data_IF_728645324507
#
_entry.id   IF_728645324507
#
_cell.length_a   1.000
_cell.length_b   1.000
_cell.length_c   1.000
_cell.angle_alpha   90.00
_cell.angle_beta   90.00
_cell.angle_gamma   90.00
#
_symmetry.space_group_name_H-M   'P 1'
#
loop_
_entity.id
_entity.type
_entity.pdbx_description
1 polymer ?
#
# COMPACT_ATOMS: atom_id res chain seq x y z
N UNK A 1 33.20 7.64 12.03
CA UNK A 1 33.42 7.32 11.07
C UNK A 1 31.87 6.71 10.92
N UNK A 2 30.84 7.61 10.68
CA UNK A 2 29.16 6.94 10.62
C UNK A 2 29.66 6.34 9.18
N UNK A 3 28.98 5.13 9.53
CA UNK A 3 28.92 4.15 7.77
C UNK A 3 27.79 4.84 7.32
N UNK A 4 28.00 4.29 5.95
CA UNK A 4 26.82 5.40 4.55
C UNK A 4 25.37 4.63 4.72
N UNK A 5 25.63 3.27 5.50
CA UNK A 5 24.68 2.72 5.90
C UNK A 5 23.30 2.89 6.56
N UNK A 6 23.83 4.18 7.72
CA UNK A 6 23.09 4.48 8.83
C UNK A 6 21.62 5.71 8.45
N UNK A 7 21.76 5.94 7.14
CA UNK A 7 21.25 6.94 6.55
C UNK A 7 19.61 6.52 6.35
N UNK A 8 19.46 5.29 5.99
CA UNK A 8 17.79 4.74 5.48
C UNK A 8 16.79 4.76 6.71
N UNK A 9 16.21 5.74 6.24
CA UNK A 9 14.93 5.57 7.42
C UNK A 9 14.16 4.16 7.70
N UNK A 10 14.35 3.40 6.80
CA UNK A 10 13.96 2.32 7.59
C UNK A 10 14.77 1.11 6.57
N UNK A 11 15.50 0.38 7.55
CA UNK A 11 16.19 -1.17 7.30
C UNK A 11 16.09 -2.26 7.79
N UNK A 12 15.79 -3.08 6.97
CA UNK A 12 14.94 -4.95 7.28
C UNK A 12 15.83 -5.78 6.60
N UNK A 13 16.66 -6.40 7.45
CA UNK A 13 17.67 -7.55 7.33
C UNK A 13 16.98 -9.09 7.67
N UNK A 14 16.26 -10.13 6.32
CA UNK A 14 16.14 -11.33 6.68
C UNK A 14 15.22 -11.02 7.85
N UNK A 15 14.62 -9.89 8.32
CA UNK A 15 13.45 -10.11 9.09
C UNK A 15 11.94 -11.26 9.17
N UNK A 16 12.33 -12.20 10.51
CA UNK A 16 11.42 -13.37 9.93
C UNK A 16 10.31 -12.97 11.65
N UNK A 17 8.97 -13.49 11.60
CA UNK A 17 7.70 -13.63 12.68
C UNK A 17 7.62 -14.57 12.64
N UNK A 18 7.60 -15.54 13.67
CA UNK A 18 6.77 -16.51 14.13
C UNK A 18 6.44 -16.27 15.64
N UNK A 19 4.88 -17.39 15.60
CA UNK A 19 3.56 -16.90 15.93
C UNK A 19 3.39 -18.73 16.46
N UNK A 20 4.13 -19.10 17.06
CA UNK A 20 4.08 -20.49 17.46
C UNK A 20 4.78 -21.54 16.24
N UNK A 21 4.41 -22.22 15.82
CA UNK A 21 4.23 -22.79 14.27
C UNK A 21 4.44 -22.32 13.39
N UNK A 22 3.11 -21.12 12.82
CA UNK A 22 3.25 -20.34 11.86
C UNK A 22 4.19 -19.22 11.60
N UNK A 23 4.52 -19.22 10.80
CA UNK A 23 5.37 -18.10 10.22
C UNK A 23 4.85 -17.09 9.35
N UNK A 24 4.74 -16.07 9.92
CA UNK A 24 4.06 -14.77 9.15
C UNK A 24 4.66 -14.05 8.41
N UNK A 25 5.91 -14.00 9.10
CA UNK A 25 7.15 -13.55 7.91
C UNK A 25 8.48 -14.39 7.46
N UNK A 26 9.15 -14.33 6.34
CA UNK A 26 10.22 -15.49 6.59
C UNK A 26 10.86 -14.19 5.83
N UNK A 27 12.56 -14.14 6.28
CA UNK A 27 13.33 -13.56 5.73
C UNK A 27 13.29 -12.55 4.77
N UNK A 28 12.34 -11.18 5.28
CA UNK A 28 11.51 -9.86 4.81
C UNK A 28 13.00 -9.21 4.90
N UNK A 29 13.71 -9.02 3.45
CA UNK A 29 14.87 -7.74 3.44
C UNK A 29 14.01 -6.59 2.84
N UNK A 30 13.93 -5.17 3.10
CA UNK A 30 13.85 -4.30 2.26
C UNK A 30 14.68 -3.09 3.19
N UNK A 31 15.01 -2.22 2.26
CA UNK A 31 15.60 -0.44 2.42
C UNK A 31 14.66 0.50 2.23
N UNK A 32 13.87 1.34 3.13
CA UNK A 32 13.60 2.58 2.40
C UNK A 32 14.50 3.92 2.28
N UNK A 33 14.41 4.40 1.09
CA UNK A 33 15.36 5.42 1.38
C UNK A 33 14.81 6.48 1.46
N UNK A 34 15.28 7.63 2.07
CA UNK A 34 14.41 8.96 2.17
C UNK A 34 14.35 9.62 0.95
N UNK A 35 12.86 10.07 1.12
CA UNK A 35 11.84 10.42 0.10
C UNK A 35 11.51 9.55 -0.47
N UNK A 36 11.57 8.21 -0.35
CA UNK A 36 10.70 7.57 -1.15
C UNK A 36 9.45 7.02 -0.85
N UNK A 37 8.83 6.56 -1.26
CA UNK A 37 7.53 5.81 -1.21
C UNK A 37 7.61 4.37 -1.35
N UNK A 38 7.73 2.92 -0.70
CA UNK A 38 7.97 2.16 -0.48
C UNK A 38 6.85 1.49 -0.07
N UNK A 39 6.02 0.44 -1.48
CA UNK A 39 5.08 -0.52 -0.94
C UNK A 39 4.95 -1.68 -1.00
N UNK A 40 4.16 -2.20 0.27
CA UNK A 40 4.32 -3.80 0.74
C UNK A 40 3.20 -4.18 0.29
N UNK A 41 3.15 -5.13 -0.59
CA UNK A 41 2.12 -5.60 -1.63
C UNK A 41 1.37 -7.08 -0.96
N UNK A 42 0.47 -8.01 -1.29
CA UNK A 42 0.16 -8.87 -0.87
C UNK A 42 -1.49 -8.51 -0.53
N UNK A 43 -2.05 -10.55 -0.69
CA UNK A 43 -3.21 -10.54 -0.16
C UNK A 43 -3.48 -10.41 1.34
N UNK A 44 -5.00 -10.58 1.67
CA UNK A 44 -4.51 -10.91 3.15
C UNK A 44 -3.84 -11.64 3.93
N UNK A 45 -3.23 -11.67 5.21
CA UNK A 45 -2.70 -12.95 5.32
C UNK A 45 -1.25 -12.40 4.85
N UNK A 46 -0.90 -12.37 3.78
CA UNK A 46 0.06 -12.25 3.56
C UNK A 46 1.26 -11.66 4.38
N UNK A 47 1.32 -11.01 5.92
CA UNK A 47 2.14 -10.52 6.10
C UNK A 47 2.33 -9.70 6.37
N UNK A 48 1.86 -8.43 6.00
CA UNK A 48 2.15 -6.82 5.61
C UNK A 48 1.85 -6.27 6.96
N UNK A 49 0.52 -6.36 7.67
CA UNK A 49 0.79 -5.52 9.00
C UNK A 49 1.82 -6.14 10.30
N UNK A 50 1.72 -7.67 9.94
CA UNK A 50 2.84 -8.00 11.20
C UNK A 50 3.96 -7.03 10.89
N UNK A 51 4.51 -7.37 9.45
CA UNK A 51 6.02 -6.45 9.50
C UNK A 51 5.37 -4.86 9.99
N UNK A 52 4.30 -4.17 9.41
CA UNK A 52 4.19 -2.66 10.40
C UNK A 52 3.85 -2.59 11.58
N UNK A 53 3.75 -4.41 11.96
CA UNK A 53 3.62 -3.95 13.43
C UNK A 53 5.39 -4.06 14.54
N UNK A 54 6.21 -4.81 13.55
CA UNK A 54 7.08 -4.84 13.90
C UNK A 54 8.02 -3.62 13.65
N UNK A 55 7.71 -2.80 12.78
CA UNK A 55 8.22 -1.65 12.71
C UNK A 55 8.05 -0.79 13.47
N UNK A 56 6.86 -0.72 14.39
CA UNK A 56 6.50 0.39 15.81
C UNK A 56 6.39 -0.38 16.63
N UNK A 57 6.85 -1.24 16.92
CA UNK A 57 7.61 -1.96 18.35
C UNK A 57 5.71 -2.55 19.03
N UNK A 58 4.80 -2.60 18.47
CA UNK A 58 3.61 -3.53 18.43
C UNK A 58 4.01 -5.20 18.71
N UNK A 59 5.20 -5.82 17.73
CA UNK A 59 5.17 -7.32 17.29
C UNK A 59 6.54 -7.11 17.55
N UNK A 60 7.30 -7.89 17.97
CA UNK A 60 8.52 -8.64 18.59
C UNK A 60 8.94 -9.52 16.85
N UNK A 61 9.86 -9.27 16.35
CA UNK A 61 10.32 -10.03 15.46
C UNK A 61 10.88 -11.27 15.88
N UNK A 62 11.28 -12.32 15.26
CA UNK A 62 11.61 -13.63 16.41
C UNK A 62 13.17 -13.63 16.12
N UNK A 63 13.26 -12.82 14.48
CA UNK A 63 15.31 -13.22 13.89
C UNK A 63 14.58 -12.01 13.06
N UNK A 64 16.06 -11.64 12.57
CA UNK A 64 16.71 -10.70 11.73
C UNK A 64 17.00 -9.63 12.27
N UNK A 65 17.17 -8.20 11.14
CA UNK A 65 17.73 -7.20 11.81
C UNK A 65 16.52 -6.22 11.55
N UNK A 66 16.35 -5.13 12.25
CA UNK A 66 15.35 -3.86 11.43
C UNK A 66 15.63 -2.57 12.62
N UNK A 67 15.64 -1.76 11.82
CA UNK A 67 16.33 -0.66 12.04
C UNK A 67 15.05 0.42 11.54
N UNK A 68 14.79 2.12 12.42
CA UNK A 68 13.88 2.50 11.99
C UNK A 68 14.71 4.06 12.11
N UNK A 69 15.67 4.82 11.28
CA UNK A 69 16.37 5.74 11.55
C UNK A 69 17.74 5.46 12.07
N UNK A 70 18.32 4.28 11.69
CA UNK A 70 19.37 3.70 12.76
C UNK A 70 19.01 3.06 14.02
N UNK A 71 17.70 3.03 14.73
CA UNK A 71 17.25 2.91 16.13
C UNK A 71 16.67 1.39 15.75
N UNK A 72 16.60 0.31 16.89
CA UNK A 72 15.95 -1.14 16.90
C UNK A 72 14.57 -0.76 17.81
N UNK A 73 13.53 -0.93 16.84
CA UNK A 73 12.09 -0.76 17.39
C UNK A 73 12.09 -1.43 18.59
N UNK A 74 12.22 -2.70 18.76
CA UNK A 74 12.48 -3.61 20.17
C UNK A 74 13.05 -2.55 21.45
N UNK A 75 13.92 -2.24 21.17
CA UNK A 75 14.85 -1.37 22.66
C UNK A 75 14.19 0.29 22.46
N UNK A 76 13.97 0.64 21.12
CA UNK A 76 13.82 2.22 21.13
C UNK A 76 12.60 3.00 20.58
N UNK A 77 11.66 2.19 20.70
CA UNK A 77 10.40 2.27 20.47
C UNK A 77 9.59 3.84 20.47
N UNK A 78 10.27 4.55 21.48
CA UNK A 78 9.82 5.81 22.25
C UNK A 78 10.28 6.48 21.30
N UNK A 79 11.46 7.03 20.96
CA UNK A 79 12.37 7.78 20.10
C UNK A 79 11.83 7.57 18.44
N UNK A 80 11.48 6.71 18.01
CA UNK A 80 11.10 6.10 16.79
C UNK A 80 9.49 6.58 17.10
N UNK A 81 8.89 6.61 18.10
CA UNK A 81 7.20 6.94 17.48
C UNK A 81 7.77 8.65 17.67
N UNK A 82 8.16 9.60 18.38
CA UNK A 82 8.31 10.86 17.45
C UNK A 82 8.89 11.47 16.85
N UNK A 83 9.65 10.53 15.75
CA UNK A 83 9.78 11.33 14.14
C UNK A 83 8.97 9.95 13.19
N UNK A 84 8.07 9.17 13.48
CA UNK A 84 7.00 8.43 13.04
C UNK A 84 5.87 9.05 12.78
N UNK A 85 4.49 8.70 11.66
CA UNK A 85 3.25 9.00 11.89
C UNK A 85 2.89 7.63 11.19
N UNK A 86 1.37 7.16 11.51
CA UNK A 86 1.21 5.47 11.66
C UNK A 86 -0.30 5.80 11.51
N UNK A 87 -0.90 5.47 10.44
CA UNK A 87 -2.15 5.46 10.00
C UNK A 87 -2.43 3.25 9.99
N UNK A 88 -2.71 3.45 11.13
CA UNK A 88 -3.38 1.99 11.33
C UNK A 88 -4.22 1.08 10.48
N UNK A 89 -4.63 0.53 10.37
CA UNK A 89 -5.85 -0.30 9.31
C UNK A 89 -7.02 -0.11 10.03
N UNK A 90 -7.17 0.10 11.71
CA UNK A 90 -8.46 0.29 12.17
C UNK A 90 -8.00 2.01 12.59
N UNK A 91 -9.06 2.38 12.78
CA UNK A 91 -9.31 3.88 13.05
C UNK A 91 -9.40 3.79 14.88
N UNK A 92 -8.22 3.90 15.53
CA UNK A 92 -7.52 3.88 16.93
C UNK A 92 -8.11 5.35 17.39
N UNK A 93 -9.49 6.20 17.50
CA UNK A 93 -10.16 7.20 18.06
C UNK A 93 -10.88 6.77 19.10
N UNK A 94 -10.85 7.98 20.11
CA UNK A 94 -11.51 7.84 21.11
C UNK A 94 -13.06 8.67 20.62
N UNK A 95 -13.80 7.20 21.20
CA UNK A 95 -15.14 7.80 20.21
C UNK A 95 -16.20 8.78 21.47
N UNK A 96 -15.92 9.09 22.33
CA UNK A 96 -16.41 9.75 23.41
C UNK A 96 -16.27 11.14 23.56
N UNK A 97 -14.99 11.63 22.77
CA UNK A 97 -14.32 12.80 22.24
C UNK A 97 -14.45 13.10 21.14
N UNK A 98 -14.57 14.58 21.16
CA UNK A 98 -14.80 15.60 19.69
C UNK A 98 -13.77 15.75 19.32
N UNK A 99 -13.43 15.77 17.74
CA UNK A 99 -12.28 16.11 16.82
C UNK A 99 -11.73 16.54 17.63
N UNK A 100 -11.81 17.88 17.96
CA UNK A 100 -10.69 18.71 18.45
C UNK A 100 -10.24 18.17 19.70
N UNK A 101 -11.10 17.43 20.53
CA UNK A 101 -9.80 16.94 21.83
C UNK A 101 -9.67 15.61 21.50
N UNK A 102 -9.79 14.85 20.64
CA UNK A 102 -8.92 13.91 20.25
C UNK A 102 -7.83 14.56 19.93
N UNK A 103 -7.31 15.28 18.43
CA UNK A 103 -6.24 16.11 18.40
C UNK A 103 -5.62 16.48 19.17
N UNK A 104 -5.72 17.22 20.02
CA UNK A 104 -5.47 17.99 21.65
C UNK A 104 -4.54 16.74 22.12
N UNK A 105 -5.20 15.63 22.01
CA UNK A 105 -4.79 14.77 22.98
C UNK A 105 -3.56 13.56 22.53
N UNK A 106 -3.79 13.64 21.05
CA UNK A 106 -2.63 13.16 20.70
C UNK A 106 -1.50 14.55 20.31
N UNK A 107 -1.74 15.43 20.05
CA UNK A 107 -0.66 16.59 20.31
C UNK A 107 0.23 16.47 21.29
N UNK A 108 -0.69 16.35 22.28
CA UNK A 108 -0.02 16.18 23.56
C UNK A 108 0.81 14.99 23.83
N UNK A 109 0.56 13.91 23.28
CA UNK A 109 1.68 12.44 23.36
C UNK A 109 2.79 12.56 22.79
N UNK A 110 2.71 13.58 21.43
CA UNK A 110 3.51 13.55 20.36
C UNK A 110 4.78 15.06 21.18
N UNK A 111 4.01 15.88 21.99
CA UNK A 111 4.82 16.96 22.63
C UNK A 111 4.57 18.17 21.33
N UNK A 112 3.81 17.90 20.62
CA UNK A 112 3.62 19.01 19.71
C UNK A 112 3.21 20.50 19.90
N UNK A 113 4.08 21.41 19.56
CA UNK A 113 4.27 22.60 20.26
C UNK A 113 3.05 23.76 19.14
N UNK A 114 2.50 24.24 20.22
CA UNK A 114 1.37 25.11 19.53
C UNK A 114 0.55 24.11 18.70
N UNK A 115 -0.01 23.27 19.21
CA UNK A 115 -0.65 22.05 18.54
C UNK A 115 -2.17 22.74 17.52
N UNK A 116 -3.22 24.12 18.33
CA UNK A 116 -4.08 24.32 17.70
C UNK A 116 -3.80 24.68 16.44
N UNK A 117 -3.32 26.24 15.78
CA UNK A 117 -3.30 25.88 14.82
C UNK A 117 -2.62 24.78 13.62
N UNK A 118 -1.66 23.78 13.70
CA UNK A 118 -1.54 23.20 12.70
C UNK A 118 -2.79 21.97 12.95
N UNK A 119 -3.50 21.48 14.01
CA UNK A 119 -4.72 21.00 13.59
C UNK A 119 -5.76 21.10 12.88
N UNK A 120 -6.19 22.37 13.06
CA UNK A 120 -7.16 23.72 12.31
C UNK A 120 -6.73 23.34 10.20
N UNK A 121 -5.48 23.45 10.55
CA UNK A 121 -4.70 23.85 9.18
C UNK A 121 -5.05 22.04 8.50
N UNK A 122 -4.55 21.05 9.44
CA UNK A 122 -4.34 19.10 8.75
C UNK A 122 -6.06 19.06 8.60
N UNK A 123 -7.19 19.27 9.44
CA UNK A 123 -8.56 19.48 9.30
C UNK A 123 -8.91 20.00 8.18
N UNK A 124 -8.70 21.62 8.17
CA UNK A 124 -9.24 21.94 6.91
C UNK A 124 -8.93 21.35 5.43
N UNK A 125 -7.48 20.81 5.30
CA UNK A 125 -6.29 20.12 4.31
C UNK A 125 -7.53 18.79 4.01
N UNK A 126 -7.47 18.24 5.51
CA UNK A 126 -8.47 17.13 5.21
C UNK A 126 -10.59 17.34 4.99
N UNK A 127 -10.39 18.25 4.63
CA UNK A 127 -12.51 18.26 4.95
C UNK A 127 -12.94 18.39 5.72
N UNK A 128 -12.24 18.12 7.20
CA UNK A 128 -12.81 18.46 8.39
C UNK A 128 -13.28 19.10 9.54
N UNK A 129 -13.01 20.52 9.00
CA UNK A 129 -13.12 21.74 9.43
C UNK A 129 -14.95 21.71 10.09
N UNK A 130 -15.25 21.37 9.48
CA UNK A 130 -16.76 21.92 9.98
C UNK A 130 -17.13 20.73 10.92
N UNK A 131 -16.62 19.53 11.02
CA UNK A 131 -16.71 18.48 12.16
C UNK A 131 -16.14 18.91 13.47
N UNK A 132 -15.30 19.78 13.46
CA UNK A 132 -14.36 19.84 14.89
C UNK A 132 -14.42 19.57 16.25
N UNK A 133 -15.53 20.00 16.37
CA UNK A 133 -16.86 20.12 17.47
C UNK A 133 -17.50 19.21 17.88
N UNK A 134 -17.80 18.11 16.42
CA UNK A 134 -18.54 16.88 16.09
C UNK A 134 -17.59 15.62 17.16
N UNK A 135 -18.55 14.84 18.12
CA UNK A 135 -18.05 13.50 18.56
C UNK A 135 -17.82 12.73 17.49
N UNK A 136 -16.53 11.88 17.63
CA UNK A 136 -16.15 10.56 16.97
C UNK A 136 -17.09 10.22 16.36
N UNK A 137 -17.82 8.97 17.52
CA UNK A 137 -19.27 8.29 17.38
C UNK A 137 -20.03 9.02 16.11
N UNK A 138 -20.20 10.17 15.86
CA UNK A 138 -21.02 10.40 14.94
C UNK A 138 -20.20 10.88 13.65
N UNK A 139 -19.37 10.54 13.66
CA UNK A 139 -18.25 10.45 12.06
C UNK A 139 -18.51 9.40 11.28
N UNK A 140 -18.29 9.45 9.72
CA UNK A 140 -18.59 8.30 8.95
C UNK A 140 -17.78 7.29 8.88
N UNK A 141 -17.22 6.55 8.56
CA UNK A 141 -15.76 5.11 8.72
C UNK A 141 -14.92 6.42 7.98
N UNK A 142 -15.32 7.00 6.74
CA UNK A 142 -14.36 8.25 5.42
C UNK A 142 -13.65 9.05 6.11
N UNK A 143 -14.96 9.76 7.61
CA UNK A 143 -14.37 10.88 8.26
C UNK A 143 -13.85 10.32 9.20
N UNK A 144 -13.66 9.38 9.92
CA UNK A 144 -12.83 8.71 10.59
C UNK A 144 -11.83 8.37 10.06
N UNK A 145 -11.45 8.01 9.19
CA UNK A 145 -10.12 7.45 8.64
C UNK A 145 -9.23 8.79 8.17
N UNK A 146 -9.95 9.68 7.82
CA UNK A 146 -9.38 10.98 7.16
C UNK A 146 -9.21 11.80 8.59
N UNK A 147 -9.52 11.71 10.23
CA UNK A 147 -9.03 12.32 11.23
C UNK A 147 -7.75 11.15 11.82
N UNK A 148 -7.99 9.99 11.18
CA UNK A 148 -6.34 8.85 11.37
C UNK A 148 -5.79 9.47 10.71
N UNK A 149 -5.58 10.18 9.44
CA UNK A 149 -4.40 10.82 8.68
C UNK A 149 -4.13 12.02 9.53
N UNK A 150 -4.68 13.10 10.01
CA UNK A 150 -4.47 14.20 10.69
C UNK A 150 -4.21 13.41 11.75
N UNK A 151 -3.80 13.03 12.55
CA UNK A 151 -3.30 12.30 13.68
C UNK A 151 -2.17 12.25 13.73
N UNK A 152 -2.14 11.09 12.51
CA UNK A 152 -0.59 10.59 11.76
C UNK A 152 0.23 11.80 11.31
N UNK A 153 -0.88 13.12 10.74
CA UNK A 153 0.51 14.03 10.25
C UNK A 153 0.44 15.39 11.51
N UNK A 154 0.36 15.23 12.72
CA UNK A 154 0.37 16.04 13.71
C UNK A 154 1.63 16.56 13.84
N UNK A 155 2.53 15.81 14.00
CA UNK A 155 3.92 15.84 14.60
C UNK A 155 4.91 15.90 13.19
N UNK A 156 4.20 16.30 12.04
CA UNK A 156 5.02 16.21 10.78
C UNK A 156 6.43 15.62 10.93
N UNK A 157 5.92 14.12 10.78
CA UNK A 157 6.79 13.11 11.13
C UNK A 157 7.64 13.48 9.99
N UNK A 158 8.86 12.24 9.78
CA UNK A 158 9.55 11.84 8.77
C UNK A 158 9.18 11.04 7.75
N UNK A 159 8.88 9.74 8.57
CA UNK A 159 8.66 8.62 7.76
C UNK A 159 6.82 8.97 8.23
N UNK A 160 6.22 8.70 7.45
CA UNK A 160 4.62 7.76 7.21
C UNK A 160 4.48 6.62 6.96
N UNK A 161 4.00 5.89 7.63
CA UNK A 161 3.57 4.44 7.79
C UNK A 161 1.81 4.28 7.24
N UNK A 162 1.64 3.62 6.70
CA UNK A 162 0.34 3.81 6.09
C UNK A 162 -0.37 1.84 6.51
N UNK A 163 -1.12 1.85 6.67
CA UNK A 163 -1.67 -0.40 6.72
C UNK A 163 -2.64 -0.24 6.61
N UNK A 164 -3.25 -0.26 4.86
CA UNK A 164 -3.83 -0.57 4.16
C UNK A 164 -4.68 1.03 4.33
N UNK A 165 -4.45 1.82 3.97
CA UNK A 165 -5.07 3.31 4.04
C UNK A 165 -6.32 3.65 3.54
N UNK A 166 -6.70 3.05 2.19
CA UNK A 166 -7.69 3.25 2.01
C UNK A 166 -8.64 2.38 1.60
N UNK A 167 -8.72 0.97 2.41
CA UNK A 167 -9.48 0.00 1.96
C UNK A 167 -10.90 0.49 2.67
N UNK A 168 -11.97 -0.24 1.93
CA UNK A 168 -13.20 0.30 2.52
C UNK A 168 -14.13 1.62 2.64
N UNK A 169 -13.08 2.52 1.32
CA UNK A 169 -13.47 3.76 0.94
C UNK A 169 -14.13 3.60 -0.07
N UNK A 170 -14.63 4.57 0.23
CA UNK A 170 -15.38 4.92 -1.37
C UNK A 170 -14.61 6.08 -2.19
N UNK A 171 -14.33 6.02 -3.71
CA UNK A 171 -13.65 6.26 -4.68
C UNK A 171 -12.98 8.02 -4.10
N UNK A 172 -13.83 8.75 -3.87
CA UNK A 172 -13.53 10.41 -3.43
C UNK A 172 -13.03 10.31 -1.99
N UNK A 173 -12.76 9.80 -0.79
CA UNK A 173 -12.13 9.62 -0.08
C UNK A 173 -10.89 9.17 -0.72
N UNK A 174 -10.96 8.12 -1.23
CA UNK A 174 -9.24 7.39 -1.63
C UNK A 174 -8.51 8.56 -2.54
N UNK A 175 -9.14 9.06 -3.50
CA UNK A 175 -8.36 10.00 -4.13
C UNK A 175 -7.87 11.23 -3.39
N UNK A 176 -8.55 11.78 -2.34
CA UNK A 176 -7.79 12.57 -1.31
C UNK A 176 -7.16 12.18 -0.38
N UNK A 177 -6.92 11.10 0.04
CA UNK A 177 -5.86 10.75 0.69
C UNK A 177 -4.51 10.49 -0.07
N UNK A 178 -4.62 9.76 -1.44
CA UNK A 178 -3.66 9.65 -2.46
C UNK A 178 -3.44 11.05 -2.59
N UNK A 179 -3.54 12.24 -2.85
CA UNK A 179 -3.38 13.47 -3.11
C UNK A 179 -2.27 13.95 -2.44
N UNK A 180 -2.82 13.42 -0.79
CA UNK A 180 -2.04 14.09 0.54
C UNK A 180 -1.00 13.09 0.74
N UNK A 181 -0.73 11.66 0.65
CA UNK A 181 0.18 10.87 0.28
C UNK A 181 1.34 11.42 -0.81
N UNK A 182 1.20 12.00 -2.14
CA UNK A 182 1.80 12.31 -2.94
C UNK A 182 2.31 13.69 -2.57
N UNK A 183 1.37 14.41 -1.98
CA UNK A 183 2.04 15.84 -1.64
C UNK A 183 2.97 15.81 -0.65
N UNK A 184 3.25 14.75 0.83
CA UNK A 184 3.87 14.40 1.88
C UNK A 184 5.10 14.36 1.32
N UNK A 185 5.25 12.93 0.21
CA UNK A 185 6.11 12.55 -0.67
C UNK A 185 7.12 13.83 -1.13
N UNK A 186 6.38 14.59 -1.89
CA UNK A 186 6.88 15.76 -2.87
C UNK A 186 7.66 16.75 -1.90
N UNK A 187 7.00 16.88 -0.54
CA UNK A 187 7.39 17.73 0.42
C UNK A 187 8.95 17.14 1.11
N UNK A 188 9.63 16.07 0.37
CA UNK A 188 10.73 15.07 1.08
C UNK A 188 10.65 14.35 1.79
N UNK A 189 9.19 13.83 2.27
CA UNK A 189 8.91 12.87 2.94
C UNK A 189 9.09 11.62 2.97
N UNK A 190 9.66 10.92 3.62
CA UNK A 190 9.27 9.04 3.33
C UNK A 190 8.13 8.38 3.53
N UNK A 191 7.33 7.60 2.20
CA UNK A 191 6.30 6.69 3.08
C UNK A 191 7.20 5.22 2.80
N UNK A 192 5.81 4.43 3.94
CA UNK A 192 5.86 3.22 3.73
C UNK A 192 4.89 2.46 3.70
N UNK A 193 3.68 2.68 2.64
CA UNK A 193 2.41 1.78 2.40
C UNK A 193 2.67 0.51 2.54
N UNK A 194 1.27 -0.15 3.15
CA UNK A 194 0.88 -1.54 2.73
C UNK A 194 -0.66 -1.52 2.12
N UNK A 195 -0.38 -2.54 1.03
CA UNK A 195 -2.12 -2.62 0.17
C UNK A 195 -2.50 -4.03 -0.67
N UNK A 196 -3.09 -4.32 -0.47
CA UNK A 196 -3.58 -5.01 -1.64
C UNK A 196 -4.07 -4.79 -3.06
N UNK A 197 -4.50 -3.20 -3.19
CA UNK A 197 -4.69 -2.82 -3.95
C UNK A 197 -3.75 -2.29 -4.93
N UNK A 198 -3.24 -3.00 -6.31
CA UNK A 198 -1.81 -3.02 -7.02
C UNK A 198 -2.19 -1.56 -7.85
N UNK A 199 -3.14 -0.67 -8.24
CA UNK A 199 -3.82 0.77 -8.35
C UNK A 199 -2.74 1.26 -7.30
N UNK A 200 -3.08 1.55 -6.40
CA UNK A 200 -3.07 2.31 -5.12
C UNK A 200 -1.08 2.41 -5.35
N UNK A 201 -0.54 1.34 -5.26
CA UNK A 201 1.09 0.53 -5.22
C UNK A 201 1.71 1.04 -6.76
N UNK A 202 0.62 1.47 -8.10
CA UNK A 202 1.24 2.02 -9.18
C UNK A 202 1.28 3.29 -9.46
N UNK A 203 0.03 4.08 -8.55
CA UNK A 203 0.00 5.51 -8.15
C UNK A 203 1.14 6.08 -7.33
N UNK A 204 1.33 5.32 -6.32
CA UNK A 204 1.99 6.25 -5.35
C UNK A 204 3.64 5.66 -5.04
N UNK A 205 3.89 4.81 -5.18
CA UNK A 205 5.06 3.72 -4.86
C UNK A 205 6.07 3.92 -6.03
N UNK A 206 7.09 4.34 -5.74
CA UNK A 206 8.88 4.34 -6.74
C UNK A 206 8.73 3.16 -6.26
N UNK A 207 9.24 2.13 -5.24
CA UNK A 207 9.07 0.48 -5.70
C UNK A 207 8.43 -0.13 -4.47
N UNK A 208 8.20 -1.43 -5.00
CA UNK A 208 7.18 -2.16 -4.43
C UNK A 208 7.83 -3.93 -4.04
N UNK A 209 7.00 -3.78 -2.86
CA UNK A 209 8.13 -5.53 -2.65
C UNK A 209 6.32 -6.20 -2.65
N UNK A 210 6.34 -7.52 -3.65
CA UNK A 210 5.16 -8.41 -3.29
C UNK A 210 5.16 -9.72 -2.53
N UNK A 211 4.66 -9.65 -1.53
CA UNK A 211 4.07 -10.77 -0.55
C UNK A 211 3.34 -11.53 -0.77
N UNK A 212 3.74 -12.76 -0.70
CA UNK A 212 2.87 -14.24 -0.88
C UNK A 212 3.07 -15.12 0.43
N UNK A 213 2.41 -15.15 1.16
CA UNK A 213 2.24 -16.13 2.36
C UNK A 213 3.51 -15.76 3.15
N UNK A 214 3.99 -14.39 3.59
CA UNK A 214 5.10 -14.40 4.42
C UNK A 214 6.72 -14.21 3.76
N UNK A 215 6.49 -14.77 2.40
CA UNK A 215 7.85 -14.66 1.63
C UNK A 215 7.71 -13.08 0.45
N UNK A 216 9.25 -12.71 0.13
CA UNK A 216 8.95 -11.54 -0.55
C UNK A 216 9.35 -12.46 -1.78
N UNK A 217 8.16 -12.10 -2.87
CA UNK A 217 8.16 -12.66 -4.16
C UNK A 217 9.35 -11.86 -5.54
N UNK A 218 8.71 -10.88 -5.17
CA UNK A 218 9.21 -9.97 -6.31
C UNK A 218 9.62 -8.42 -5.88
N UNK A 219 10.13 -7.49 -6.40
CA UNK A 219 10.97 -6.50 -5.48
C UNK A 219 11.71 -5.94 -6.92
N UNK A 220 10.58 -4.17 -7.05
CA UNK A 220 11.35 -3.12 -7.91
C UNK A 220 10.27 -2.44 -8.09
N UNK A 221 10.71 -1.43 -9.39
CA UNK A 221 9.46 -0.42 -9.26
C UNK A 221 8.43 -0.71 -10.30
N UNK A 222 6.98 -0.31 -9.90
CA UNK A 222 5.70 -0.74 -10.61
C UNK A 222 5.99 -1.22 -12.25
N UNK A 223 7.10 -0.08 -12.85
CA UNK A 223 7.24 0.01 -14.04
C UNK A 223 8.17 -1.47 -14.44
N UNK A 224 9.31 -1.70 -13.57
CA UNK A 224 9.81 -2.68 -13.96
C UNK A 224 9.53 -3.88 -13.85
N UNK A 225 8.80 -3.79 -12.98
CA UNK A 225 7.96 -5.34 -12.41
C UNK A 225 7.26 -5.61 -13.66
N UNK A 226 6.16 -4.71 -14.33
CA UNK A 226 5.20 -5.35 -15.35
C UNK A 226 6.08 -5.37 -16.39
N UNK A 227 7.13 -4.56 -17.21
CA UNK A 227 8.29 -4.06 -17.90
C UNK A 227 8.62 -5.83 -18.29
N UNK A 228 9.41 -6.56 -17.12
CA UNK A 228 10.24 -7.88 -16.79
C UNK A 228 8.89 -8.47 -17.14
N UNK A 229 8.46 -9.06 -16.16
CA UNK A 229 7.09 -10.39 -15.62
C UNK A 229 5.90 -10.07 -17.00
N UNK A 230 5.39 -9.30 -17.35
CA UNK A 230 3.78 -8.91 -17.68
C UNK A 230 3.89 -7.95 -19.11
N UNK A 231 5.29 -8.03 -19.80
CA UNK A 231 5.11 -6.93 -21.00
C UNK A 231 4.22 -6.95 -21.85
N UNK A 232 2.97 -5.70 -22.34
CA UNK A 232 2.12 -5.37 -22.60
C UNK A 232 1.04 -4.94 -22.63
N UNK A 233 0.00 -5.57 -23.78
CA UNK A 233 -1.51 -5.26 -23.40
C UNK A 233 -2.29 -6.36 -23.19
N UNK A 234 -3.09 -6.38 -22.32
CA UNK A 234 -4.16 -7.18 -21.84
C UNK A 234 -5.67 -7.18 -22.75
N UNK A 235 -6.46 -8.24 -23.50
CA UNK A 235 -7.53 -7.89 -24.07
C UNK A 235 -8.29 -9.08 -23.02
N UNK A 236 -9.35 -8.44 -22.27
CA UNK A 236 -10.25 -9.09 -21.64
C UNK A 236 -11.58 -9.55 -22.84
N UNK A 237 -12.22 -10.61 -22.66
CA UNK A 237 -13.52 -11.51 -23.17
C UNK A 237 -14.24 -11.71 -22.48
N UNK A 238 -15.34 -11.95 -22.58
CA UNK A 238 -16.32 -12.55 -22.59
C UNK A 238 -16.14 -13.88 -22.04
N UNK A 239 -17.00 -14.83 -20.93
CA UNK A 239 -16.87 -16.37 -20.37
C UNK A 239 -16.91 -16.74 -21.72
N UNK A 240 -17.07 -17.98 -21.87
CA UNK A 240 -17.33 -18.81 -23.06
C UNK A 240 -16.51 -18.43 -24.95
N UNK A 241 -15.29 -17.53 -24.63
CA UNK A 241 -14.91 -16.84 -25.90
C UNK A 241 -13.94 -17.59 -26.29
N UNK A 242 -13.42 -18.62 -25.59
CA UNK A 242 -11.58 -19.11 -25.84
C UNK A 242 -11.85 -19.89 -27.03
N UNK A 243 -13.44 -20.58 -27.54
CA UNK A 243 -13.16 -21.47 -28.50
C UNK A 243 -13.70 -20.91 -30.27
N UNK A 244 -14.22 -19.66 -29.69
CA UNK A 244 -13.59 -18.25 -31.23
C UNK A 244 -12.32 -17.66 -31.57
N UNK A 245 -11.73 -17.53 -30.13
CA UNK A 245 -10.89 -16.87 -30.10
C UNK A 245 -9.01 -17.77 -30.00
N UNK A 246 -9.53 -19.21 -29.67
CA UNK A 246 -8.03 -19.98 -29.74
C UNK A 246 -7.36 -20.53 -31.47
N UNK A 247 -8.12 -20.57 -32.40
CA UNK A 247 -7.37 -20.47 -33.87
C UNK A 247 -7.04 -19.61 -34.33
N UNK A 248 -6.78 -18.23 -33.30
CA UNK A 248 -6.12 -16.95 -34.13
C UNK A 248 -5.54 -16.41 -33.01
N UNK A 249 -4.71 -17.36 -32.23
CA UNK A 249 -3.95 -17.35 -31.31
C UNK A 249 -2.63 -17.25 -31.60
N UNK A 250 -1.23 -16.33 -31.72
CA UNK A 250 -0.08 -16.55 -31.91
C UNK A 250 0.07 -17.74 -30.41
N UNK A 251 1.86 -18.35 -30.78
CA UNK A 251 2.04 -19.14 -29.70
C UNK A 251 2.86 -18.23 -28.95
N UNK A 252 3.08 -16.94 -28.70
CA UNK A 252 3.97 -16.18 -28.19
C UNK A 252 2.91 -15.35 -27.20
N UNK A 253 1.67 -15.52 -27.23
CA UNK A 253 0.78 -14.94 -26.13
C UNK A 253 0.38 -15.88 -25.22
N UNK A 254 -0.14 -15.20 -24.80
CA UNK A 254 -0.54 -16.01 -22.92
C UNK A 254 -1.76 -15.66 -22.82
N UNK A 255 -2.51 -16.41 -22.23
CA UNK A 255 -4.04 -17.00 -21.71
C UNK A 255 -4.27 -17.31 -20.70
N UNK A 256 -5.13 -16.47 -20.03
CA UNK A 256 -5.40 -16.56 -18.58
C UNK A 256 -6.95 -16.31 -18.02
N UNK A 257 -7.61 -17.15 -17.53
CA UNK A 257 -8.47 -16.59 -16.77
C UNK A 257 -8.48 -15.18 -15.55
N UNK A 258 -9.10 -14.61 -15.09
CA UNK A 258 -9.39 -13.68 -14.81
C UNK A 258 -10.64 -13.16 -14.23
N UNK A 259 -10.98 -13.40 -12.77
CA UNK A 259 -12.74 -12.82 -12.61
C UNK A 259 -13.64 -13.96 -13.20
N UNK A 260 -13.41 -14.99 -13.79
CA UNK A 260 -14.35 -16.00 -14.45
C UNK A 260 -14.16 -15.02 -16.25
N UNK A 261 -13.57 -14.29 -16.56
CA UNK A 261 -13.47 -13.81 -17.99
C UNK A 261 -11.99 -14.17 -18.65
N UNK A 262 -12.11 -14.84 -19.91
CA UNK A 262 -11.11 -14.74 -20.90
C UNK A 262 -10.05 -13.80 -21.14
N UNK A 263 -9.02 -14.08 -20.45
CA UNK A 263 -7.80 -13.05 -20.85
C UNK A 263 -6.57 -13.25 -21.76
N UNK A 264 -6.39 -12.34 -22.92
CA UNK A 264 -5.16 -12.79 -23.74
C UNK A 264 -4.36 -11.59 -23.34
N UNK A 265 -3.10 -11.99 -23.37
CA UNK A 265 -1.77 -10.56 -23.44
C UNK A 265 -0.73 -10.75 -24.73
N UNK A 266 -1.12 -9.66 -25.52
CA UNK A 266 0.09 -10.01 -26.42
C UNK A 266 1.13 -8.45 -26.43
N UNK A 267 2.17 -8.61 -27.12
CA UNK A 267 3.26 -7.60 -27.48
C UNK A 267 2.32 -6.27 -27.47
N UNK A 268 1.63 -6.21 -28.16
CA UNK A 268 1.00 -4.78 -29.08
C UNK A 268 -0.54 -4.26 -28.62
N UNK A 269 -1.07 -3.37 -28.63
CA UNK A 269 -2.61 -2.84 -28.73
C UNK A 269 -2.81 -3.97 -30.18
N UNK A 270 -2.24 -3.35 -30.92
CA UNK A 270 -2.30 -3.80 -32.59
C UNK A 270 -2.86 -5.52 -32.89
N UNK A 271 -1.88 -6.37 -32.12
CA UNK A 271 -2.06 -7.56 -32.19
C UNK A 271 -3.96 -8.14 -31.39
N UNK A 272 -4.24 -7.56 -30.38
CA UNK A 272 -5.39 -7.25 -30.11
C UNK A 272 -6.82 -7.20 -31.01
N UNK A 273 -6.27 -5.94 -31.71
CA UNK A 273 -7.55 -5.37 -32.91
C UNK A 273 -7.16 -6.20 -33.63
N UNK A 274 -6.00 -6.78 -34.22
CA UNK A 274 -6.14 -8.15 -35.55
C UNK A 274 -7.09 -9.12 -34.99
N UNK A 275 -6.63 -9.59 -33.79
CA UNK A 275 -7.40 -11.10 -32.93
C UNK A 275 -8.94 -10.68 -33.05
N UNK A 276 -9.18 -9.65 -32.83
CA UNK A 276 -11.18 -8.84 -33.01
C UNK A 276 -11.45 -9.27 -34.01
N UNK A 277 -10.66 -8.27 -35.43
CA UNK A 277 -11.42 -8.48 -36.34
C UNK A 277 -11.18 -10.02 -36.71
N UNK A 278 -10.42 -10.86 -36.86
CA UNK A 278 -10.06 -12.00 -37.09
C UNK A 278 -11.14 -13.00 -36.46
N UNK A 279 -11.33 -12.88 -35.10
CA UNK A 279 -12.27 -14.13 -34.60
C UNK A 279 -13.33 -13.44 -34.67
N UNK A 280 -13.95 -12.23 -34.96
CA UNK A 280 -15.26 -12.06 -34.61
C UNK A 280 -15.90 -12.01 -33.62
N UNK A 281 -14.93 -11.62 -32.10
CA UNK A 281 -14.96 -11.39 -31.29
C UNK A 281 -14.83 -9.58 -30.55
N UNK A 282 -15.88 -9.28 -29.82
CA UNK A 282 -15.61 -7.72 -29.57
C UNK A 282 -14.61 -7.91 -27.86
N UNK A 283 -13.59 -7.43 -27.36
CA UNK A 283 -13.39 -7.55 -26.14
C UNK A 283 -14.30 -6.69 -25.24
N UNK A 284 -14.25 -6.74 -23.74
CA UNK A 284 -15.02 -5.93 -23.13
C UNK A 284 -14.12 -4.91 -23.06
N UNK A 285 -12.51 -5.00 -22.48
CA UNK A 285 -11.62 -4.32 -22.10
C UNK A 285 -10.00 -4.44 -23.14
N UNK A 286 -9.91 -3.79 -23.34
CA UNK A 286 -8.24 -3.68 -23.71
C UNK A 286 -7.75 -2.62 -23.05
N UNK A 287 -6.17 -2.91 -22.17
CA UNK A 287 -5.33 -2.47 -21.45
C UNK A 287 -4.07 -2.85 -21.46
N UNK A 288 -3.18 -1.54 -21.32
CA UNK A 288 -1.70 -2.16 -20.96
C UNK A 288 -1.99 -2.71 -19.50
N UNK A 289 -1.14 -4.33 -19.43
CA UNK A 289 -0.56 -4.99 -17.93
C UNK A 289 -0.51 -4.04 -17.08
N UNK A 290 -0.55 -4.48 -15.86
CA UNK A 290 -0.76 -3.44 -14.80
C UNK A 290 -0.09 -4.64 -13.56
N UNK A 291 0.68 -4.15 -12.63
CA UNK A 291 0.85 -5.35 -11.06
C UNK A 291 -0.05 -6.36 -10.84
N UNK A 292 -1.42 -6.09 -11.03
CA UNK A 292 -2.55 -7.15 -10.73
C UNK A 292 -2.19 -8.45 -11.79
N UNK A 293 -1.39 -7.85 -13.05
CA UNK A 293 -1.45 -9.49 -13.92
C UNK A 293 0.28 -9.89 -13.51
N UNK A 294 1.08 -8.82 -12.77
CA UNK A 294 2.37 -9.51 -12.38
C UNK A 294 1.78 -10.79 -11.33
N UNK A 295 1.25 -10.04 -10.29
CA UNK A 295 0.83 -10.87 -9.02
C UNK A 295 0.26 -12.15 -9.60
N UNK A 296 -0.70 -12.33 -10.03
CA UNK A 296 -1.32 -13.46 -10.91
C UNK A 296 -0.49 -14.27 -11.70
N UNK A 297 0.49 -13.46 -12.41
CA UNK A 297 1.57 -14.31 -13.30
C UNK A 297 2.54 -15.28 -12.03
N UNK A 298 2.97 -14.50 -11.09
CA UNK A 298 3.82 -14.88 -9.91
C UNK A 298 3.42 -16.44 -8.84
N UNK A 299 2.31 -15.87 -8.72
CA UNK A 299 1.89 -16.70 -7.78
C UNK A 299 0.26 -17.48 -8.12
N UNK A 300 0.02 -17.84 -9.26
CA UNK A 300 -1.29 -18.30 -10.11
C UNK A 300 -2.32 -18.09 -9.24
N UNK A 301 -2.41 -16.91 -8.36
CA UNK A 301 -3.81 -16.48 -7.56
C UNK A 301 -4.38 -14.92 -7.92
N UNK A 302 -5.94 -15.11 -8.10
CA UNK A 302 -6.08 -13.86 -7.58
C UNK A 302 -6.52 -12.72 -6.74
N UNK A 303 -6.33 -12.06 -6.69
CA UNK A 303 -6.26 -11.29 -5.99
C UNK A 303 -7.90 -10.96 -5.50
N UNK A 304 -8.21 -11.76 -4.10
CA UNK A 304 -9.91 -11.70 -3.61
C UNK A 304 -9.60 -10.23 -3.26
N UNK A 305 -11.10 -9.20 -4.15
CA UNK A 305 -10.98 -7.93 -3.44
C UNK A 305 -12.00 -8.70 -2.17
N UNK A 306 -11.91 -8.78 -1.09
CA UNK A 306 -12.75 -9.04 0.48
C UNK A 306 -14.15 -8.69 0.13
N UNK A 307 -15.33 -9.72 0.16
CA UNK A 307 -16.65 -9.20 0.18
C UNK A 307 -17.25 -8.58 1.27
#
# INVERSE_FOLDING_TARGET
>A
MYNSNDKAPVCARNVTKRFGDFVALEELSLEVEEGQCVGLLGPNGAGKSTFIGCLYGAVDRSGGELTIFGLDPASEARRIKERIGVVPQENALDEELTVMENMRLYARFQDVKSPFARIEKLLEEMSLSHKRDSQIRSLSGGMKRRLTFVRALLSDPALLILDEPTTGLDPTVRHLLWEKVLSFRQAGKTVLVTTHYMHEAELLCDRVIILNHGVPIASGSPKELIENETPGFVGIFEPGMETSIKPYLDRKWHTFVQARQYCVRAPEIQNLLELQGAAGVTPIQMRPANLEDVYLRLTGEELSEDA
#
